data_IF_073003515297
#
_entry.id   IF_073003515297
#
_cell.length_a   1.000
_cell.length_b   1.000
_cell.length_c   1.000
_cell.angle_alpha   90.00
_cell.angle_beta   90.00
_cell.angle_gamma   90.00
#
_symmetry.space_group_name_H-M   'P 1'
#
loop_
_entity.id
_entity.type
_entity.pdbx_description
1 polymer ?
#
# COMPACT_ATOMS: atom_id res chain seq x y z
N UNK A 1 -32.56 -10.84 -4.72
CA UNK A 1 -30.58 -10.28 -5.98
C UNK A 1 -30.18 -11.54 -5.76
N UNK A 2 -29.78 -12.19 -6.46
CA UNK A 2 -28.96 -13.08 -6.97
C UNK A 2 -27.62 -12.07 -7.07
N UNK A 3 -26.30 -12.26 -6.39
CA UNK A 3 -24.98 -11.60 -6.61
C UNK A 3 -24.77 -12.04 -7.73
N UNK A 4 -24.41 -11.28 -8.48
CA UNK A 4 -23.65 -11.99 -9.89
C UNK A 4 -21.89 -11.85 -9.38
N UNK A 5 -21.99 -13.67 -9.32
CA UNK A 5 -20.32 -14.57 -9.24
C UNK A 5 -19.99 -14.06 -10.82
N UNK A 6 -18.66 -13.24 -10.86
CA UNK A 6 -17.98 -13.38 -11.78
C UNK A 6 -17.18 -14.51 -11.95
N UNK A 7 -16.91 -14.72 -13.36
CA UNK A 7 -16.02 -16.10 -13.56
C UNK A 7 -14.63 -15.90 -13.46
N UNK A 8 -13.60 -17.17 -13.22
CA UNK A 8 -12.38 -17.43 -12.30
C UNK A 8 -11.34 -16.60 -13.40
N UNK A 9 -11.41 -15.35 -13.69
CA UNK A 9 -10.09 -14.95 -13.67
C UNK A 9 -10.54 -13.50 -13.54
N UNK A 10 -9.68 -13.39 -12.50
CA UNK A 10 -9.42 -11.88 -11.44
C UNK A 10 -9.40 -10.67 -12.00
N UNK A 11 -9.64 -10.34 -13.26
CA UNK A 11 -8.92 -9.05 -14.52
C UNK A 11 -8.80 -8.02 -13.36
N UNK A 12 -8.03 -7.53 -12.32
CA UNK A 12 -8.34 -6.31 -11.36
C UNK A 12 -8.66 -5.52 -12.67
N UNK A 13 -10.16 -5.10 -11.93
CA UNK A 13 -10.27 -3.37 -12.46
C UNK A 13 -9.82 -2.58 -12.09
N UNK A 14 -10.04 -1.67 -12.59
CA UNK A 14 -9.62 -0.72 -12.32
C UNK A 14 -10.30 0.29 -11.24
N UNK A 15 -9.56 1.04 -10.16
CA UNK A 15 -10.31 2.14 -9.87
C UNK A 15 -11.36 2.55 -10.31
N UNK A 16 -12.34 2.35 -9.24
CA UNK A 16 -13.70 3.44 -9.42
C UNK A 16 -13.01 5.05 -9.31
N UNK A 17 -14.10 6.17 -10.12
CA UNK A 17 -13.47 7.27 -9.66
C UNK A 17 -13.28 7.67 -8.63
N UNK A 18 -13.75 7.69 -7.27
CA UNK A 18 -13.87 7.64 -6.14
C UNK A 18 -12.61 7.05 -5.48
N UNK A 19 -11.95 5.56 -5.93
CA UNK A 19 -10.83 5.00 -5.84
C UNK A 19 -10.03 5.99 -6.13
N UNK A 20 -9.90 6.12 -7.19
CA UNK A 20 -8.83 7.20 -8.18
C UNK A 20 -8.47 8.65 -7.13
N UNK A 21 -9.92 8.89 -6.78
CA UNK A 21 -9.45 10.17 -5.85
C UNK A 21 -8.87 9.88 -4.53
N UNK A 22 -9.13 9.17 -3.99
CA UNK A 22 -8.76 8.60 -2.76
C UNK A 22 -7.22 8.09 -2.77
N UNK A 23 -6.85 7.24 -4.05
CA UNK A 23 -5.41 7.19 -4.51
C UNK A 23 -4.81 7.92 -4.43
N UNK A 24 -4.94 9.07 -4.94
CA UNK A 24 -4.21 9.97 -5.77
C UNK A 24 -3.98 10.49 -4.54
N UNK A 25 -5.17 10.99 -3.05
CA UNK A 25 -4.98 12.26 -2.13
C UNK A 25 -3.59 10.91 -0.80
N UNK A 26 -3.58 9.48 -1.14
CA UNK A 26 -2.25 8.96 -0.30
C UNK A 26 -1.69 9.20 -0.58
N UNK A 27 -1.37 9.14 -2.28
CA UNK A 27 -0.36 9.24 -2.68
C UNK A 27 0.62 10.89 -2.74
N UNK A 28 -0.36 11.54 -2.53
CA UNK A 28 0.27 13.02 -2.72
C UNK A 28 0.79 13.57 -0.91
N UNK A 29 -0.01 12.74 -0.09
CA UNK A 29 0.33 12.68 1.29
C UNK A 29 1.22 11.84 1.81
N UNK A 30 1.31 11.04 1.07
CA UNK A 30 2.64 10.13 1.82
C UNK A 30 3.74 10.46 1.33
N UNK A 31 3.90 11.11 -0.02
CA UNK A 31 4.64 11.70 -0.26
C UNK A 31 5.66 12.95 -0.02
N UNK A 32 4.64 13.99 0.68
CA UNK A 32 4.90 14.97 1.78
C UNK A 32 5.90 13.98 2.95
N UNK A 33 4.93 13.08 2.98
CA UNK A 33 5.66 12.92 4.95
C UNK A 33 6.90 11.77 4.84
N UNK A 34 6.45 10.87 3.39
CA UNK A 34 8.39 10.31 3.32
C UNK A 34 9.13 10.83 2.80
N UNK A 35 10.52 10.63 3.61
CA UNK A 35 11.57 11.80 2.78
C UNK A 35 12.40 10.83 1.78
N UNK A 36 13.00 11.75 0.75
CA UNK A 36 13.43 10.96 -0.05
C UNK A 36 14.65 9.60 -0.09
N UNK A 37 15.20 9.39 1.48
CA UNK A 37 15.71 8.18 1.80
C UNK A 37 14.74 7.21 1.79
N UNK A 38 13.39 7.41 2.30
CA UNK A 38 12.47 6.05 2.49
C UNK A 38 12.66 5.93 3.89
N UNK A 39 12.85 6.64 4.84
CA UNK A 39 13.23 6.46 6.43
C UNK A 39 12.11 6.59 7.01
N UNK A 40 11.49 5.83 8.05
CA UNK A 40 10.66 5.59 9.07
C UNK A 40 9.79 7.63 9.16
N UNK A 41 8.75 7.40 9.06
CA UNK A 41 7.72 8.58 9.21
C UNK A 41 8.38 9.90 10.10
N UNK A 42 8.63 9.30 11.11
CA UNK A 42 8.87 10.07 12.35
C UNK A 42 10.13 10.36 12.98
N UNK A 43 11.11 9.68 12.61
CA UNK A 43 12.56 9.41 13.00
C UNK A 43 12.50 7.68 13.21
N UNK A 44 12.62 7.74 14.80
CA UNK A 44 12.48 6.31 14.89
C UNK A 44 11.05 5.46 14.70
N UNK A 45 11.48 4.33 13.97
CA UNK A 45 10.01 3.43 13.49
C UNK A 45 8.55 3.93 14.50
N UNK A 46 7.59 4.14 14.09
CA UNK A 46 6.11 4.19 14.93
C UNK A 46 5.17 2.87 13.88
N UNK A 47 4.08 3.09 14.67
CA UNK A 47 2.94 2.08 14.36
C UNK A 47 2.02 2.29 12.65
N UNK A 48 2.67 3.85 12.82
CA UNK A 48 1.89 4.46 11.63
C UNK A 48 2.67 4.21 10.38
N UNK A 49 3.83 4.00 10.77
CA UNK A 49 5.04 3.43 9.42
C UNK A 49 4.40 2.01 8.64
N UNK A 50 3.41 0.96 9.13
CA UNK A 50 3.44 0.00 8.76
C UNK A 50 1.57 0.06 8.64
N UNK A 51 1.25 0.85 9.13
CA UNK A 51 -0.67 1.71 8.79
C UNK A 51 -0.49 2.14 7.31
N UNK A 52 0.81 3.18 6.93
CA UNK A 52 0.79 3.94 5.62
C UNK A 52 1.29 2.86 4.45
N UNK A 53 2.44 1.70 4.86
CA UNK A 53 3.17 1.09 4.41
C UNK A 53 1.65 0.05 3.80
N UNK A 54 1.10 -0.79 4.25
CA UNK A 54 0.16 -1.47 4.42
C UNK A 54 -1.04 -0.88 3.31
N UNK A 55 -1.63 0.82 3.49
CA UNK A 55 -1.77 0.90 2.53
C UNK A 55 -1.66 1.67 0.97
N UNK A 56 -0.37 1.76 0.67
CA UNK A 56 0.17 1.99 0.05
C UNK A 56 0.35 0.83 -0.51
N UNK A 57 0.68 -0.44 -0.08
CA UNK A 57 1.23 -1.78 -0.57
C UNK A 57 -0.22 -2.58 -1.86
N UNK A 58 -1.20 -2.01 -0.86
CA UNK A 58 -2.68 -2.31 -1.78
C UNK A 58 -2.23 -1.83 -3.15
N UNK A 59 -2.02 -0.37 -3.45
CA UNK A 59 -1.84 -0.03 -5.19
C UNK A 59 -0.70 -1.07 -5.49
N UNK A 60 0.37 -0.86 -4.84
CA UNK A 60 1.14 -1.72 -5.58
C UNK A 60 1.02 -3.26 -6.11
N UNK A 61 0.72 -3.81 -4.67
CA UNK A 61 0.16 -5.06 -4.91
C UNK A 61 -0.84 -5.18 -6.47
N UNK A 62 -1.69 -4.06 -6.75
CA UNK A 62 -2.72 -4.08 -7.59
C UNK A 62 -1.92 -3.59 -9.11
N UNK A 63 -0.70 -3.31 -8.70
CA UNK A 63 0.23 -2.62 -10.17
C UNK A 63 -0.41 -1.32 -10.54
N UNK A 64 -0.64 -0.17 -9.39
CA UNK A 64 -1.66 0.74 -9.50
C UNK A 64 -0.66 1.92 -9.83
N UNK A 65 -0.38 3.09 -10.17
CA UNK A 65 0.77 4.05 -10.32
C UNK A 65 0.86 4.81 -8.79
N UNK A 66 2.32 4.19 -8.54
CA UNK A 66 2.63 4.49 -7.50
C UNK A 66 4.05 5.34 -6.97
N UNK A 67 4.46 6.71 -7.16
CA UNK A 67 5.90 6.91 -7.27
C UNK A 67 6.56 5.82 -6.61
N UNK A 68 8.15 6.04 -7.09
CA UNK A 68 9.48 4.53 -6.51
C UNK A 68 10.07 5.10 -5.28
N UNK A 69 9.75 6.26 -5.04
CA UNK A 69 10.23 6.24 -3.68
C UNK A 69 9.19 5.93 -2.75
N UNK A 70 8.00 6.26 -3.05
CA UNK A 70 6.80 5.07 -1.86
C UNK A 70 7.08 3.65 -2.05
N UNK A 71 7.15 3.30 -3.48
CA UNK A 71 7.32 1.76 -3.06
C UNK A 71 8.82 1.29 -2.52
N UNK A 72 9.88 2.12 -2.39
CA UNK A 72 11.35 1.52 -1.88
C UNK A 72 10.85 1.90 -0.69
N UNK A 73 9.88 3.00 0.04
CA UNK A 73 9.18 2.75 1.38
C UNK A 73 8.55 1.74 1.73
N UNK A 74 7.62 1.11 1.14
CA UNK A 74 6.97 -0.15 1.08
C UNK A 74 7.59 -1.22 1.36
N UNK A 75 8.51 -1.49 0.65
CA UNK A 75 9.55 -2.59 0.57
C UNK A 75 10.11 -2.75 1.87
N UNK A 76 10.82 -1.44 2.44
CA UNK A 76 11.40 -1.28 3.54
C UNK A 76 10.55 -1.85 4.44
N UNK A 77 9.72 -0.99 5.01
CA UNK A 77 8.25 -1.73 6.20
C UNK A 77 7.98 -2.83 5.96
N UNK A 78 7.87 -3.59 4.85
CA UNK A 78 7.42 -5.03 4.72
C UNK A 78 8.63 -5.78 5.01
N UNK A 79 9.74 -5.62 5.29
CA UNK A 79 11.17 -6.48 5.69
C UNK A 79 10.75 -6.63 7.18
N UNK A 80 10.15 -5.31 7.95
CA UNK A 80 10.00 -6.02 9.16
C UNK A 80 9.59 -7.16 9.80
N UNK A 81 10.43 -7.71 11.20
CA UNK A 81 10.16 -8.77 11.53
C UNK A 81 8.85 -8.79 12.15
N UNK A 82 8.50 -8.03 12.48
CA UNK A 82 6.54 -8.04 12.91
C UNK A 82 5.84 -8.11 11.83
N UNK A 83 6.20 -7.16 10.87
CA UNK A 83 5.15 -7.51 9.62
C UNK A 83 4.91 -8.98 8.68
N UNK A 84 6.31 -9.70 9.03
CA UNK A 84 6.79 -10.50 7.95
C UNK A 84 6.27 -11.95 8.97
N UNK A 85 6.31 -11.66 10.12
CA UNK A 85 5.66 -12.49 11.51
C UNK A 85 4.31 -12.44 10.76
N UNK A 86 3.66 -11.82 10.72
CA UNK A 86 2.20 -11.68 10.58
C UNK A 86 1.70 -12.14 9.00
N UNK A 87 2.52 -11.92 7.97
CA UNK A 87 2.47 -12.26 6.67
C UNK A 87 2.32 -14.11 6.92
N UNK A 88 3.53 -14.51 7.47
CA UNK A 88 3.64 -15.59 7.43
C UNK A 88 2.71 -16.48 8.23
N UNK A 89 1.86 -16.15 8.88
CA UNK A 89 0.83 -16.08 9.73
C UNK A 89 -0.85 -16.37 9.27
N UNK A 90 -0.84 -15.64 8.14
CA UNK A 90 -1.96 -15.55 7.14
C UNK A 90 -1.54 -16.47 5.82
N UNK A 91 -0.66 -17.06 5.84
CA UNK A 91 0.09 -18.00 4.68
C UNK A 91 -0.90 -19.30 5.02
#
# INVERSE_FOLDING_TARGET
MPFCIPPENTRRLPLSPSGQAAAQQLITLAGQLVNDAGDDLFGPWCIADTELALMLNRLVANQDRVPPKLKAYVKRQWQRPSVQAWIRQQA
#
